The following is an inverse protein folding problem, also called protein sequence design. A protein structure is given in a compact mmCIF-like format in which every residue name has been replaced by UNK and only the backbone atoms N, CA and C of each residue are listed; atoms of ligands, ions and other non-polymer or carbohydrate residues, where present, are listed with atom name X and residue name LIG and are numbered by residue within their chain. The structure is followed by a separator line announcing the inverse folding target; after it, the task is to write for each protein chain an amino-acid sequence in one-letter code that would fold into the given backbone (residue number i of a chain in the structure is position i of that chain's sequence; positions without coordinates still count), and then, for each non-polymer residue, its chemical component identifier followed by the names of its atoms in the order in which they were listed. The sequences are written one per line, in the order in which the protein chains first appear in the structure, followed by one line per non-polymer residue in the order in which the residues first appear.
data_IF_213869031820
#
_entry.id   IF_213869031820
#
_cell.length_a   1.000
_cell.length_b   1.000
_cell.length_c   1.000
_cell.angle_alpha   90.00
_cell.angle_beta   90.00
_cell.angle_gamma   90.00
#
_symmetry.space_group_name_H-M   'P 1'
#
loop_
_entity.id
_entity.type
_entity.pdbx_description
1 polymer ?
#
# COMPACT_ATOMS: atom_id res chain seq x y z
N UNK A 1 -6.92 -37.83 10.26
CA UNK A 1 -7.14 -36.78 9.24
C UNK A 1 -6.45 -37.21 7.99
N UNK A 2 -7.20 -37.35 6.96
CA UNK A 2 -6.76 -36.70 5.61
C UNK A 2 -5.86 -35.99 5.31
N UNK A 3 -4.24 -36.49 4.76
CA UNK A 3 -3.66 -35.62 4.14
C UNK A 3 -4.44 -34.46 3.53
N UNK A 4 -4.31 -33.14 4.30
CA UNK A 4 -4.40 -32.30 3.27
C UNK A 4 -4.09 -32.05 1.69
N UNK A 5 -4.83 -32.37 1.44
CA UNK A 5 -4.51 -32.09 -0.54
C UNK A 5 -4.41 -30.17 -0.58
N UNK A 6 -3.45 -30.18 -0.50
CA UNK A 6 -3.15 -28.80 -1.31
C UNK A 6 -2.98 -28.67 -3.14
N UNK A 7 -3.72 -27.85 -3.08
CA UNK A 7 -3.15 -27.13 -4.62
C UNK A 7 -2.20 -26.64 -4.91
N UNK A 8 -1.23 -26.72 -6.01
CA UNK A 8 0.08 -26.97 -6.29
C UNK A 8 0.33 -25.97 -7.93
N UNK A 9 0.97 -25.01 -8.08
CA UNK A 9 1.35 -24.51 -9.55
C UNK A 9 2.02 -25.32 -9.59
N UNK A 10 1.71 -25.70 -11.86
CA UNK A 10 2.19 -26.68 -12.33
C UNK A 10 3.22 -25.77 -12.88
N UNK A 11 2.94 -24.74 -13.49
CA UNK A 11 3.07 -24.04 -14.42
C UNK A 11 2.94 -22.64 -14.70
N UNK A 12 3.76 -21.44 -14.79
CA UNK A 12 3.55 -20.50 -15.29
C UNK A 12 4.14 -20.07 -16.38
N UNK A 13 3.22 -18.81 -17.34
CA UNK A 13 3.58 -18.66 -18.63
C UNK A 13 3.23 -17.35 -18.39
N UNK A 14 4.31 -16.02 -19.37
CA UNK A 14 3.97 -14.60 -19.57
C UNK A 14 3.48 -14.74 -20.51
N UNK A 15 2.58 -14.51 -20.92
CA UNK A 15 1.48 -14.16 -21.52
C UNK A 15 1.90 -12.86 -22.39
N UNK A 16 1.97 -11.90 -21.85
CA UNK A 16 2.14 -10.38 -22.30
C UNK A 16 3.58 -9.46 -21.09
N UNK A 17 4.30 -9.22 -21.36
CA UNK A 17 5.49 -8.17 -20.61
C UNK A 17 5.29 -7.14 -21.23
N UNK A 18 5.05 -6.10 -20.31
CA UNK A 18 5.44 -4.08 -20.59
C UNK A 18 6.63 -4.23 -19.57
N UNK A 19 7.03 -2.52 -19.73
CA UNK A 19 7.85 -2.43 -19.04
C UNK A 19 7.46 -2.32 -17.42
N UNK A 20 6.28 -2.74 -16.83
CA UNK A 20 6.23 -2.41 -15.61
C UNK A 20 5.57 -3.86 -15.36
N UNK A 21 4.77 -4.16 -16.29
CA UNK A 21 3.88 -5.72 -15.37
C UNK A 21 3.78 -6.48 -16.43
N UNK A 22 4.03 -7.63 -16.17
CA UNK A 22 3.36 -8.90 -16.72
C UNK A 22 2.22 -9.64 -16.31
N UNK A 23 1.70 -10.01 -17.55
CA UNK A 23 0.26 -10.53 -17.25
C UNK A 23 0.64 -12.29 -17.40
N UNK A 24 0.24 -13.23 -16.79
CA UNK A 24 0.93 -14.80 -16.86
C UNK A 24 -0.67 -15.44 -16.96
N UNK A 25 -0.57 -16.72 -17.32
CA UNK A 25 -1.57 -17.84 -17.39
C UNK A 25 -0.89 -18.72 -16.53
N UNK A 26 -1.36 -19.06 -15.42
CA UNK A 26 -0.74 -19.70 -14.33
C UNK A 26 -1.57 -21.86 -14.58
N UNK A 27 -1.03 -22.62 -15.02
CA UNK A 27 -1.67 -23.77 -14.58
C UNK A 27 -1.43 -24.65 -13.37
N UNK A 28 -1.97 -24.90 -12.84
CA UNK A 28 -2.18 -25.72 -11.16
C UNK A 28 -3.07 -26.86 -11.21
N UNK A 29 -3.23 -27.36 -10.22
CA UNK A 29 -3.60 -28.81 -9.79
C UNK A 29 -4.42 -28.07 -8.60
N UNK A 30 -5.79 -28.78 -8.70
CA UNK A 30 -6.60 -28.07 -7.81
C UNK A 30 -6.48 -29.72 -6.35
N UNK A 31 -7.29 -29.13 -5.78
CA UNK A 31 -7.14 -30.25 -4.50
C UNK A 31 -7.75 -31.30 -4.91
N UNK A 32 -8.64 -31.38 -5.56
CA UNK A 32 -9.62 -32.93 -6.20
C UNK A 32 -8.44 -33.72 -7.57
N UNK A 33 -7.30 -32.82 -7.62
CA UNK A 33 -6.28 -33.80 -8.38
C UNK A 33 -6.40 -32.93 -10.26
N UNK A 34 -7.43 -32.40 -10.44
CA UNK A 34 -7.78 -31.65 -11.65
C UNK A 34 -6.80 -30.64 -12.05
N UNK A 35 -6.23 -30.81 -13.03
CA UNK A 35 -5.96 -29.27 -14.01
C UNK A 35 -6.68 -28.24 -14.11
N UNK A 36 -6.28 -26.96 -13.74
CA UNK A 36 -7.26 -25.62 -13.92
C UNK A 36 -6.04 -24.59 -13.80
N UNK A 37 -6.56 -23.62 -15.20
CA UNK A 37 -5.73 -22.53 -15.36
C UNK A 37 -6.10 -21.35 -14.70
N UNK A 38 -5.47 -20.45 -14.51
CA UNK A 38 -5.90 -18.59 -13.39
C UNK A 38 -4.72 -18.08 -14.43
N UNK A 39 -5.10 -16.73 -14.93
CA UNK A 39 -4.85 -15.51 -15.08
C UNK A 39 -4.63 -14.69 -14.22
N UNK A 40 -3.55 -13.73 -14.31
CA UNK A 40 -2.71 -13.27 -13.11
C UNK A 40 -1.76 -11.74 -13.67
N UNK A 41 -2.13 -11.38 -13.01
CA UNK A 41 -1.07 -9.57 -13.27
C UNK A 41 -0.31 -9.82 -12.16
N UNK A 42 1.48 -9.53 -12.58
CA UNK A 42 2.03 -9.21 -11.52
C UNK A 42 2.77 -8.15 -12.25
N UNK A 43 3.96 -7.81 -10.83
CA UNK A 43 5.33 -6.42 -11.33
C UNK A 43 6.14 -7.52 -12.15
N UNK A 44 6.90 -6.81 -13.54
CA UNK A 44 7.59 -7.25 -14.37
C UNK A 44 8.84 -7.97 -13.08
N UNK A 45 9.33 -7.42 -12.23
CA UNK A 45 10.30 -7.52 -11.53
C UNK A 45 10.10 -8.37 -10.04
N UNK A 46 8.87 -8.73 -10.01
CA UNK A 46 8.12 -9.25 -8.65
C UNK A 46 7.86 -8.41 -7.19
N UNK A 47 9.01 -7.12 -7.17
CA UNK A 47 8.59 -6.59 -6.67
C UNK A 47 7.98 -6.34 -5.48
N UNK A 48 7.87 -6.53 -3.74
CA UNK A 48 6.72 -6.25 -2.84
C UNK A 48 6.84 -4.66 -2.56
N UNK A 49 5.80 -4.27 -2.23
CA UNK A 49 5.22 -3.03 -1.98
C UNK A 49 5.52 -2.51 -0.11
N UNK A 50 5.67 -1.56 0.45
CA UNK A 50 5.91 -1.09 1.73
C UNK A 50 4.93 -0.05 2.02
N UNK A 51 3.70 -0.34 2.73
CA UNK A 51 2.57 0.41 3.18
C UNK A 51 2.74 1.23 3.86
N UNK A 52 3.35 2.75 4.42
CA UNK A 52 3.67 3.31 5.67
C UNK A 52 2.61 3.29 6.49
N UNK A 53 2.35 3.17 7.64
CA UNK A 53 1.65 3.68 8.84
C UNK A 53 2.41 4.30 9.39
N UNK A 54 2.91 5.53 9.66
CA UNK A 54 3.42 6.82 10.29
C UNK A 54 2.82 7.35 10.79
N UNK A 55 3.19 7.05 11.94
CA UNK A 55 2.50 8.16 13.43
C UNK A 55 3.26 9.17 14.19
N UNK A 56 2.62 10.26 14.06
CA UNK A 56 3.85 10.63 14.99
C UNK A 56 3.68 11.34 16.68
N UNK A 57 4.52 10.99 17.42
CA UNK A 57 4.57 11.23 18.35
C UNK A 57 5.31 12.21 18.96
N UNK A 58 4.71 12.92 20.30
CA UNK A 58 3.47 12.21 21.04
C UNK A 58 2.16 12.06 20.51
N UNK A 59 1.83 13.19 19.39
CA UNK A 59 0.06 13.47 19.40
C UNK A 59 -0.47 12.08 19.25
N UNK A 60 0.11 11.31 18.11
CA UNK A 60 -0.25 10.29 17.96
C UNK A 60 -1.46 10.29 16.48
N UNK A 61 -1.20 11.80 15.63
CA UNK A 61 -1.93 11.94 14.35
C UNK A 61 -1.46 10.55 12.76
N UNK A 62 -1.53 10.44 12.17
CA UNK A 62 -1.35 9.69 11.12
C UNK A 62 -1.11 10.44 10.07
N UNK A 63 0.13 10.12 9.31
CA UNK A 63 0.50 10.92 8.01
C UNK A 63 0.23 9.85 7.01
N UNK A 64 -1.16 10.59 5.66
CA UNK A 64 -1.65 10.06 5.09
C UNK A 64 -1.11 10.92 3.79
N UNK A 65 -1.52 10.20 2.37
CA UNK A 65 -1.31 11.14 1.12
C UNK A 65 -2.47 10.99 0.38
N UNK A 66 -2.31 12.01 -0.50
CA UNK A 66 -3.80 11.97 -1.66
C UNK A 66 -3.13 12.07 -2.91
N UNK A 67 -2.98 10.85 -3.59
CA UNK A 67 -2.28 11.03 -5.04
C UNK A 67 -3.52 10.58 -6.35
N UNK A 68 -3.22 11.12 -7.80
CA UNK A 68 -3.75 10.42 -8.70
C UNK A 68 -3.64 9.23 -9.16
N UNK A 69 -4.17 8.56 -9.27
CA UNK A 69 -4.29 6.98 -9.63
C UNK A 69 -4.92 7.10 -10.75
N UNK A 70 -4.07 6.81 -12.39
CA UNK A 70 -4.51 6.62 -13.33
C UNK A 70 -5.78 5.50 -13.95
N UNK A 71 -5.29 4.11 -13.03
CA UNK A 71 -5.96 2.90 -12.87
C UNK A 71 -7.64 2.96 -12.20
N UNK A 72 -7.70 4.08 -11.63
CA UNK A 72 -8.91 4.88 -11.04
C UNK A 72 -9.67 5.84 -11.75
N UNK A 73 -9.13 6.40 -12.72
CA UNK A 73 -9.34 7.64 -13.21
C UNK A 73 -9.65 9.09 -12.07
N UNK A 74 -8.99 9.17 -10.87
CA UNK A 74 -9.22 10.07 -9.52
C UNK A 74 -8.14 9.89 -8.78
N UNK A 75 -8.40 10.82 -7.45
CA UNK A 75 -7.10 10.55 -6.68
C UNK A 75 -7.61 9.44 -5.65
N UNK A 76 -7.10 9.34 -5.54
CA UNK A 76 -7.06 8.22 -3.58
C UNK A 76 -6.44 9.16 -2.59
N UNK A 77 -7.08 8.51 -1.36
CA UNK A 77 -6.43 8.71 0.08
C UNK A 77 -6.02 7.76 0.80
N UNK A 78 -4.41 7.47 1.05
CA UNK A 78 -4.22 6.20 1.01
C UNK A 78 -2.82 6.78 2.11
N UNK A 79 -2.25 5.38 2.64
CA UNK A 79 -1.13 5.93 3.30
C UNK A 79 -0.01 5.67 2.16
N UNK A 80 1.20 7.07 2.63
CA UNK A 80 2.24 6.58 2.05
C UNK A 80 2.35 5.33 1.63
N UNK A 81 3.05 5.20 0.49
CA UNK A 81 3.47 3.95 -0.01
C UNK A 81 4.60 3.84 -1.48
N UNK A 82 5.09 2.68 -1.28
CA UNK A 82 6.44 2.48 -2.41
C UNK A 82 6.55 1.19 -2.53
N UNK A 83 7.68 1.11 -3.84
CA UNK A 83 8.55 -0.55 -4.01
C UNK A 83 9.73 -0.74 -2.94
N UNK A 84 9.87 -1.85 -2.85
CA UNK A 84 11.02 -2.21 -1.94
C UNK A 84 11.74 -2.55 -3.56
N UNK A 85 12.95 -1.52 -3.61
CA UNK A 85 14.02 -1.77 -4.32
C UNK A 85 14.80 -3.55 -4.48
N UNK A 86 16.00 -2.95 -5.50
CA UNK A 86 16.99 -4.61 -5.54
C UNK A 86 18.06 -4.48 -4.47
N UNK A 87 17.86 -5.42 -3.62
CA UNK A 87 18.66 -4.99 -2.14
C UNK A 87 18.30 -4.26 -1.13
N UNK A 88 17.16 -4.24 -1.12
CA UNK A 88 16.63 -3.17 -0.40
C UNK A 88 15.59 -3.81 0.51
N UNK A 89 15.66 -3.88 2.23
CA UNK A 89 14.44 -4.20 2.65
C UNK A 89 13.36 -3.45 2.99
N UNK A 90 11.93 -4.12 3.40
CA UNK A 90 10.61 -3.85 2.95
C UNK A 90 10.88 -2.09 4.45
N UNK A 91 11.80 -2.42 5.04
CA UNK A 91 11.90 -1.18 6.27
C UNK A 91 13.23 -0.02 5.73
N UNK A 92 13.71 -0.26 4.89
CA UNK A 92 14.19 0.52 4.44
C UNK A 92 14.04 1.26 3.34
N UNK A 93 12.89 0.74 2.11
CA UNK A 93 11.80 1.19 1.46
C UNK A 93 10.99 2.56 2.35
N UNK A 94 10.39 1.78 3.42
CA UNK A 94 9.62 2.32 4.06
C UNK A 94 10.03 3.64 4.20
N UNK A 95 11.40 3.56 5.50
CA UNK A 95 11.81 5.32 5.43
C UNK A 95 12.24 5.58 4.40
N UNK A 96 12.87 5.52 3.04
CA UNK A 96 13.02 6.10 1.69
C UNK A 96 11.68 7.10 1.39
N UNK A 97 10.62 5.87 1.38
CA UNK A 97 9.46 6.49 0.72
C UNK A 97 9.03 7.62 1.69
N UNK A 98 8.74 7.48 2.79
CA UNK A 98 8.12 8.16 3.52
C UNK A 98 9.27 9.74 3.59
N UNK A 99 10.24 9.53 3.39
CA UNK A 99 10.82 11.03 3.42
C UNK A 99 10.68 11.66 2.00
N UNK A 100 10.66 10.74 0.84
CA UNK A 100 10.09 11.15 -0.55
C UNK A 100 9.17 12.11 -0.15
N UNK A 101 8.28 11.32 -0.28
CA UNK A 101 6.50 11.25 -0.21
C UNK A 101 6.19 12.63 0.60
N UNK A 102 6.41 12.47 2.20
CA UNK A 102 6.36 13.15 2.96
C UNK A 102 7.10 14.46 3.35
N UNK A 103 8.54 14.38 3.36
CA UNK A 103 9.28 14.79 4.10
C UNK A 103 9.43 14.17 5.38
N UNK A 104 8.93 13.86 5.79
CA UNK A 104 9.17 13.10 7.42
C UNK A 104 10.43 12.04 7.84
N UNK A 105 10.58 11.94 8.79
CA UNK A 105 11.64 10.58 9.15
C UNK A 105 11.38 10.48 10.44
N UNK A 106 11.51 8.94 10.24
CA UNK A 106 10.83 8.29 11.55
C UNK A 106 12.16 6.86 11.62
N UNK A 107 11.33 5.85 12.93
CA UNK A 107 12.05 4.97 13.21
C UNK A 107 11.18 3.73 12.90
N UNK A 108 11.07 2.88 12.10
CA UNK A 108 10.60 1.60 12.33
C UNK A 108 10.27 0.80 13.36
N UNK A 109 9.10 0.85 13.81
CA UNK A 109 9.01 -0.06 14.81
C UNK A 109 8.37 -1.60 14.70
N UNK A 110 7.87 -2.09 13.13
CA UNK A 110 7.36 -3.20 13.06
C UNK A 110 6.78 -3.52 11.72
N UNK A 111 7.46 -4.65 11.13
CA UNK A 111 7.21 -4.84 9.74
C UNK A 111 6.44 -6.07 9.75
N UNK A 112 5.65 -6.34 9.10
CA UNK A 112 4.28 -7.35 8.81
C UNK A 112 5.57 -8.36 7.97
N UNK A 113 4.29 -9.59 8.13
CA UNK A 113 4.61 -10.52 6.82
C UNK A 113 4.51 -10.28 5.35
N UNK A 114 3.80 -10.70 4.25
CA UNK A 114 3.50 -10.81 3.23
C UNK A 114 2.27 -10.53 3.00
N UNK A 115 1.57 -10.14 2.79
CA UNK A 115 -0.26 -9.80 2.36
C UNK A 115 -0.53 -9.15 1.08
N UNK A 116 -1.73 -9.60 0.69
CA UNK A 116 -1.89 -9.48 -0.74
C UNK A 116 -3.21 -8.75 -0.98
N UNK A 117 -3.56 -7.42 -1.34
CA UNK A 117 -4.41 -6.47 -1.71
C UNK A 117 -5.78 -7.40 -2.13
N UNK A 118 -4.93 -7.92 -3.63
CA UNK A 118 -6.02 -8.76 -4.51
C UNK A 118 -5.57 -10.00 -5.14
N UNK A 119 -5.80 -10.85 -3.91
CA UNK A 119 -4.87 -12.17 -3.85
C UNK A 119 -5.51 -13.30 -5.41
N UNK A 120 -6.82 -12.20 -5.78
CA UNK A 120 -7.57 -13.30 -7.13
C UNK A 120 -6.80 -12.86 -8.55
N UNK A 121 -6.45 -11.53 -8.49
CA UNK A 121 -5.75 -11.45 -9.26
C UNK A 121 -4.43 -10.74 -9.71
N UNK A 122 -4.07 -10.47 -8.34
CA UNK A 122 -2.56 -9.33 -8.10
C UNK A 122 -1.79 -10.45 -7.62
N UNK A 123 -0.58 -11.01 -8.12
CA UNK A 123 0.16 -11.85 -7.28
C UNK A 123 1.51 -10.74 -7.06
N UNK A 124 1.46 -9.27 -6.44
CA UNK A 124 1.81 -8.22 -5.75
C UNK A 124 1.77 -8.64 -4.22
N UNK A 125 2.68 -8.84 -3.30
CA UNK A 125 2.45 -8.68 -1.99
C UNK A 125 2.93 -7.42 -1.50
N UNK A 126 2.58 -7.03 -0.20
CA UNK A 126 2.63 -5.91 0.20
C UNK A 126 2.94 -6.11 1.50
N UNK A 127 3.72 -5.32 2.15
CA UNK A 127 3.84 -5.40 3.84
C UNK A 127 3.76 -4.17 4.41
N UNK A 128 2.72 -4.35 5.53
CA UNK A 128 2.69 -2.92 6.18
C UNK A 128 4.01 -2.59 7.32
N UNK A 129 4.64 -1.32 7.12
CA UNK A 129 5.98 -0.77 7.34
C UNK A 129 5.08 0.36 9.03
N UNK A 130 5.30 -0.17 10.17
CA UNK A 130 4.95 1.03 11.12
C UNK A 130 5.90 1.27 11.44
N UNK A 131 5.74 2.85 11.32
CA UNK A 131 7.18 4.11 11.78
C UNK A 131 5.86 4.92 12.84
N UNK A 132 7.52 5.34 13.84
CA UNK A 132 7.57 6.74 15.13
C UNK A 132 7.95 7.78 14.22
N UNK A 133 7.12 9.04 14.17
CA UNK A 133 7.35 9.65 14.04
C UNK A 133 7.47 10.78 15.00
N UNK A 134 8.97 10.98 15.12
CA UNK A 134 9.04 11.96 16.66
C UNK A 134 8.72 13.77 15.74
N UNK A 135 7.69 14.43 16.55
CA UNK A 135 7.06 15.47 15.71
C UNK A 135 7.83 16.62 16.15
N UNK A 136 8.70 16.54 17.64
CA UNK A 136 9.88 17.18 17.91
C UNK A 136 10.96 17.64 16.99
N UNK A 137 11.45 16.45 16.58
CA UNK A 137 12.65 16.88 15.51
C UNK A 137 12.29 17.98 14.53
N UNK A 138 13.78 18.74 14.50
CA UNK A 138 13.54 20.07 13.36
C UNK A 138 13.33 19.66 12.10
N UNK A 139 13.39 18.13 11.48
CA UNK A 139 13.38 18.33 10.29
C UNK A 139 11.88 17.69 10.22
N UNK A 140 10.83 17.30 11.75
CA UNK A 140 9.64 16.73 11.29
C UNK A 140 8.92 18.03 11.79
N UNK A 141 9.64 19.54 11.79
CA UNK A 141 8.67 20.27 12.27
C UNK A 141 8.48 21.22 10.85
N UNK A 142 8.70 20.98 10.00
CA UNK A 142 9.02 21.40 8.46
C UNK A 142 9.67 20.33 7.42
N UNK A 143 8.76 19.35 7.30
CA UNK A 143 8.61 18.22 6.60
C UNK A 143 8.66 18.81 5.21
N UNK A 144 10.34 18.32 4.43
CA UNK A 144 10.15 18.43 2.86
C UNK A 144 10.37 17.63 1.83
N UNK A 145 8.69 17.22 1.18
CA UNK A 145 9.25 16.28 0.70
C UNK A 145 10.04 16.64 -1.18
N UNK A 146 10.01 15.07 -1.46
CA UNK A 146 11.49 15.68 -3.06
C UNK A 146 10.86 14.21 -3.34
N UNK A 147 9.62 14.24 -4.16
CA UNK A 147 9.12 13.45 -4.87
C UNK A 147 9.70 13.28 -5.88
N UNK A 148 9.80 12.34 -6.80
CA UNK A 148 10.32 11.85 -8.19
C UNK A 148 9.45 13.14 -9.46
N UNK A 149 10.25 13.18 -10.37
CA UNK A 149 9.64 14.12 -11.85
C UNK A 149 8.19 13.31 -12.03
N UNK A 150 7.35 14.17 -11.83
CA UNK A 150 5.55 13.57 -12.30
C UNK A 150 5.07 13.03 -11.27
N UNK A 151 5.06 12.86 -10.05
CA UNK A 151 4.47 12.70 -8.89
C UNK A 151 4.38 13.98 -7.91
N UNK A 152 2.82 13.72 -7.74
CA UNK A 152 2.00 14.89 -6.89
C UNK A 152 1.55 14.49 -5.99
N UNK A 153 1.93 14.62 -4.79
CA UNK A 153 1.02 14.30 -3.52
C UNK A 153 0.87 15.16 -2.06
N UNK A 154 -0.73 15.42 -2.30
CA UNK A 154 -1.10 16.30 -0.60
C UNK A 154 -0.87 15.18 0.43
N UNK A 155 0.18 15.78 1.61
CA UNK A 155 0.33 15.49 2.41
C UNK A 155 -0.89 15.87 3.60
N UNK A 156 -1.10 14.81 4.18
CA UNK A 156 -2.14 14.95 5.27
C UNK A 156 -1.78 14.71 6.53
N UNK A 157 -1.87 15.44 7.47
CA UNK A 157 -1.80 15.01 9.02
C UNK A 157 -2.88 14.99 10.19
N UNK A 158 -3.51 13.99 10.56
CA UNK A 158 -4.91 13.86 10.79
C UNK A 158 -5.05 12.95 12.32
N UNK A 159 -5.34 13.47 13.20
CA UNK A 159 -5.99 12.77 13.99
C UNK A 159 -7.19 11.48 13.59
N UNK A 160 -7.01 10.38 14.37
CA UNK A 160 -7.76 9.31 14.03
C UNK A 160 -9.16 9.64 13.96
N UNK A 161 -9.84 10.31 15.03
CA UNK A 161 -11.13 10.95 15.34
C UNK A 161 -11.62 12.03 13.96
N UNK A 162 -10.29 12.45 13.50
CA UNK A 162 -10.47 13.81 12.31
C UNK A 162 -10.46 13.00 11.35
N UNK A 163 -10.54 12.07 10.59
CA UNK A 163 -10.83 11.04 9.29
C UNK A 163 -12.06 11.51 8.99
N UNK A 164 -12.84 11.54 9.50
CA UNK A 164 -14.47 11.68 9.20
C UNK A 164 -14.66 13.18 8.90
N UNK A 165 -13.97 13.88 9.16
CA UNK A 165 -13.93 15.41 9.07
C UNK A 165 -13.12 15.72 7.62
N UNK A 166 -12.30 15.01 7.83
CA UNK A 166 -11.01 14.80 6.44
C UNK A 166 -12.24 14.59 5.22
N UNK A 167 -12.67 13.35 5.50
CA UNK A 167 -13.33 12.85 4.29
C UNK A 167 -15.04 14.30 3.81
N UNK A 168 -15.28 14.99 4.86
CA UNK A 168 -16.32 16.20 4.53
C UNK A 168 -15.79 17.48 3.72
N UNK A 169 -14.31 17.76 3.45
CA UNK A 169 -13.45 18.58 3.05
C UNK A 169 -14.03 18.44 1.09
N UNK A 170 -14.10 19.50 0.64
CA UNK A 170 -14.69 19.46 -1.03
C UNK A 170 -13.56 18.84 -1.71
N UNK A 171 -11.84 18.74 -1.80
CA UNK A 171 -11.02 17.90 -2.39
C UNK A 171 -11.15 16.73 -1.88
N UNK A 172 -11.86 15.95 -0.58
CA UNK A 172 -12.40 14.42 -0.79
C UNK A 172 -13.39 14.08 -1.29
N UNK A 173 -14.37 15.11 -1.70
CA UNK A 173 -15.28 14.55 -2.78
C UNK A 173 -15.58 13.85 -3.92
N UNK A 174 -14.65 13.99 -4.42
CA UNK A 174 -14.47 12.86 -5.61
C UNK A 174 -12.93 12.52 -5.38
N UNK A 175 -12.54 11.88 -4.25
CA UNK A 175 -11.58 11.35 -4.09
C UNK A 175 -11.86 10.16 -3.51
N UNK A 176 -11.51 8.94 -4.15
CA UNK A 176 -11.50 7.34 -3.35
C UNK A 176 -10.53 6.90 -2.45
N UNK A 177 -10.80 6.09 -1.67
CA UNK A 177 -10.07 5.73 -0.43
C UNK A 177 -9.46 4.77 -0.63
N UNK A 178 -8.33 3.96 -0.03
CA UNK A 178 -7.71 2.61 -0.67
C UNK A 178 -8.33 2.02 0.71
N UNK A 179 -8.29 0.77 -0.19
CA UNK A 179 -9.18 -0.33 1.15
C UNK A 179 -8.39 -0.86 2.14
N UNK A 180 -6.92 -0.86 2.18
CA UNK A 180 -6.05 -1.24 3.16
C UNK A 180 -6.24 0.57 4.49
N UNK A 181 -6.15 1.19 4.07
CA UNK A 181 -6.61 2.78 4.94
C UNK A 181 -7.92 2.54 5.21
N UNK A 182 -8.86 2.03 4.46
CA UNK A 182 -10.62 2.17 5.20
C UNK A 182 -10.40 1.32 6.48
N UNK A 183 -9.74 -0.08 6.06
CA UNK A 183 -9.67 -1.14 6.74
C UNK A 183 -9.04 -1.33 7.93
N UNK A 184 -8.06 0.04 8.03
CA UNK A 184 -7.26 0.33 9.32
C UNK A 184 -8.03 1.14 10.25
N UNK A 185 -8.49 2.23 9.63
CA UNK A 185 -9.62 3.29 10.28
C UNK A 185 -11.19 2.94 9.89
N UNK A 186 -11.49 2.03 9.80
CA UNK A 186 -12.93 1.76 9.61
C UNK A 186 -14.02 1.86 10.23
N UNK A 187 -13.63 2.14 12.02
CA UNK A 187 -14.66 2.60 12.65
C UNK A 187 -14.81 4.21 12.75
N UNK A 188 -14.21 4.58 12.31
CA UNK A 188 -13.61 6.23 12.20
C UNK A 188 -14.43 6.83 10.64
N UNK A 189 -14.80 6.00 9.97
CA UNK A 189 -15.11 6.35 8.62
C UNK A 189 -16.43 6.63 8.85
N UNK A 190 -17.82 7.85 8.34
CA UNK A 190 -19.02 7.70 8.40
C UNK A 190 -19.97 6.60 7.73
N UNK A 191 -20.73 5.95 8.76
CA UNK A 191 -21.93 5.07 7.79
C UNK A 191 -22.51 5.61 6.91
N UNK A 192 -23.10 4.89 5.86
CA UNK A 192 -23.97 5.49 4.39
C UNK A 192 -25.14 5.82 4.91
N UNK A 193 -25.27 5.46 6.37
CA UNK A 193 -26.86 6.04 6.67
C UNK A 193 -26.97 6.88 7.98
N UNK A 194 -26.44 7.67 7.10
CA UNK A 194 -26.05 9.52 7.88
C UNK A 194 -26.29 10.72 6.66
#
# INVERSE_FOLDING_TARGET
MSPLHRSKILHEKSKHLTNWLEFTEIDYQDEAGQSRSWEAVHRRFRNEAAIIVAQLQPSGKYILVRQFRPPTGGYVLEFPAGLVDSGETPAEAALRELSEETGYQGIVRLVTEPMYSSPGMLGEACRFVFVDVDENLPTNKSPQPHTEPGEFLDVYVVNPSGISNLMKKEEMRTSHVDIKLFAFFKDLFPSSEE
#
